data_IF_744161813517
#
_entry.id   IF_744161813517
#
_cell.length_a   1.000
_cell.length_b   1.000
_cell.length_c   1.000
_cell.angle_alpha   90.00
_cell.angle_beta   90.00
_cell.angle_gamma   90.00
#
_symmetry.space_group_name_H-M   'P 1'
#
loop_
_entity.id
_entity.type
_entity.pdbx_description
1 polymer ?
#
# COMPACT_ATOMS: atom_id res chain seq x y z
N UNK A 1 9.55 -10.93 -23.63
CA UNK A 1 9.89 -10.35 -22.18
C UNK A 1 10.44 -11.09 -21.37
N UNK A 2 11.61 -10.81 -20.49
CA UNK A 2 12.10 -12.05 -19.21
C UNK A 2 10.79 -11.31 -18.35
N UNK A 3 10.72 -12.58 -17.13
CA UNK A 3 9.52 -12.29 -16.58
C UNK A 3 10.33 -11.87 -15.03
N UNK A 4 9.66 -10.66 -14.82
CA UNK A 4 10.24 -9.62 -13.63
C UNK A 4 10.26 -10.50 -12.59
N UNK A 5 9.62 -11.97 -12.06
CA UNK A 5 9.24 -12.54 -10.98
C UNK A 5 10.34 -13.54 -11.01
N UNK A 6 10.97 -14.05 -12.29
CA UNK A 6 12.44 -15.52 -12.10
C UNK A 6 13.27 -15.38 -11.06
N UNK A 7 12.81 -16.52 -10.40
CA UNK A 7 13.80 -16.58 -9.06
C UNK A 7 15.54 -16.50 -9.17
N UNK A 8 15.61 -16.44 -10.60
CA UNK A 8 16.99 -17.05 -10.73
C UNK A 8 17.66 -15.13 -11.27
N UNK A 9 16.32 -14.32 -11.26
CA UNK A 9 17.06 -12.80 -11.61
C UNK A 9 17.76 -12.56 -10.50
N UNK A 10 18.82 -11.71 -10.95
CA UNK A 10 20.21 -11.14 -10.02
C UNK A 10 20.07 -9.32 -9.80
N UNK A 11 20.68 -8.80 -9.12
CA UNK A 11 20.46 -7.42 -9.26
C UNK A 11 21.90 -7.14 -8.91
N UNK A 12 22.51 -6.06 -9.67
CA UNK A 12 23.84 -5.74 -9.63
C UNK A 12 23.63 -4.57 -8.28
N UNK A 13 22.86 -4.42 -7.90
CA UNK A 13 22.63 -4.19 -6.00
C UNK A 13 22.89 -5.01 -4.74
N UNK A 14 23.89 -4.80 -4.29
CA UNK A 14 23.52 -6.03 -3.46
C UNK A 14 22.08 -6.17 -2.43
N UNK A 15 21.51 -7.25 -2.07
CA UNK A 15 20.52 -7.30 -1.60
C UNK A 15 20.53 -8.46 -0.89
N UNK A 16 20.29 -8.11 0.75
CA UNK A 16 20.79 -9.27 1.60
C UNK A 16 19.73 -10.28 1.66
N UNK A 17 20.20 -11.69 2.25
CA UNK A 17 19.27 -12.42 1.73
C UNK A 17 17.47 -12.27 2.82
N UNK A 18 17.87 -11.83 3.61
CA UNK A 18 16.62 -11.45 4.55
C UNK A 18 15.74 -10.43 3.86
N UNK A 19 16.66 -9.60 3.17
CA UNK A 19 15.52 -8.42 2.59
C UNK A 19 14.28 -8.81 2.01
N UNK A 20 13.56 -7.95 2.17
CA UNK A 20 11.65 -7.80 1.82
C UNK A 20 11.84 -7.21 0.49
N UNK A 21 13.12 -6.46 -0.15
CA UNK A 21 12.91 -5.98 -1.29
C UNK A 21 14.02 -6.43 -2.31
N UNK A 22 14.07 -7.97 -2.51
CA UNK A 22 14.88 -8.29 -3.56
C UNK A 22 14.30 -7.76 -5.41
N UNK A 23 14.90 -8.11 -6.49
CA UNK A 23 14.79 -7.82 -7.72
C UNK A 23 12.92 -8.25 -8.05
N UNK A 24 12.60 -9.34 -7.30
CA UNK A 24 11.50 -9.69 -7.75
C UNK A 24 10.33 -8.79 -6.92
N UNK A 25 10.74 -8.26 -5.72
CA UNK A 25 9.81 -7.23 -5.23
C UNK A 25 9.97 -5.69 -5.32
N UNK A 26 9.82 -5.20 -6.01
CA UNK A 26 10.14 -3.57 -6.13
C UNK A 26 8.99 -3.24 -5.99
N UNK A 27 8.68 -2.45 -4.89
CA UNK A 27 7.39 -1.87 -4.16
C UNK A 27 8.28 -0.75 -4.54
N UNK A 28 6.74 0.07 -5.40
CA UNK A 28 6.68 1.41 -5.64
C UNK A 28 6.38 2.29 -3.91
N UNK A 29 6.46 3.62 -3.85
CA UNK A 29 6.67 4.56 -2.88
C UNK A 29 6.76 6.36 -3.34
N UNK A 30 6.50 7.01 -2.53
CA UNK A 30 7.04 8.27 -2.41
C UNK A 30 7.73 8.55 -1.60
N UNK A 31 9.06 9.48 -1.64
CA UNK A 31 10.08 9.94 -0.80
C UNK A 31 11.06 10.90 -0.93
N UNK A 32 11.13 11.74 -0.26
CA UNK A 32 12.20 13.22 -0.55
C UNK A 32 13.33 12.58 0.40
N UNK A 33 14.30 13.61 0.32
CA UNK A 33 15.59 13.65 1.23
C UNK A 33 15.87 15.20 1.39
N UNK A 34 16.75 15.44 2.43
CA UNK A 34 17.25 16.57 2.75
C UNK A 34 18.02 17.09 1.65
N UNK A 35 18.52 16.50 0.49
CA UNK A 35 19.21 17.09 -0.35
C UNK A 35 18.34 17.70 -1.65
N UNK A 36 16.41 17.01 -1.62
CA UNK A 36 15.95 17.21 -2.36
C UNK A 36 14.56 17.19 -1.88
N UNK A 37 13.69 18.23 -1.14
CA UNK A 37 12.60 18.21 -0.51
C UNK A 37 11.59 17.74 -1.15
N UNK A 38 11.42 18.22 -2.18
CA UNK A 38 10.19 17.68 -3.22
C UNK A 38 9.58 15.90 -3.19
N UNK A 39 8.31 15.72 -2.99
CA UNK A 39 8.54 14.35 -2.46
C UNK A 39 8.20 14.08 -4.47
N UNK A 40 8.60 12.28 -4.52
CA UNK A 40 8.88 11.59 -5.78
C UNK A 40 8.71 10.39 -5.63
N UNK A 41 8.52 9.42 -6.77
CA UNK A 41 8.30 8.31 -6.99
C UNK A 41 9.45 7.70 -6.91
N UNK A 42 9.64 6.63 -5.92
CA UNK A 42 10.82 5.56 -5.96
C UNK A 42 10.09 4.43 -5.62
N UNK A 43 11.34 3.29 -6.28
CA UNK A 43 10.85 1.65 -6.01
C UNK A 43 12.58 1.24 -5.26
N UNK A 44 11.64 0.22 -4.10
CA UNK A 44 13.09 -0.06 -3.12
C UNK A 44 13.38 -1.54 -3.73
N UNK A 45 15.09 -1.29 -3.56
CA UNK A 45 15.46 -3.01 -3.69
C UNK A 45 16.56 -2.46 -2.77
N UNK A 46 16.70 -3.69 -2.17
CA UNK A 46 17.51 -4.29 -1.06
C UNK A 46 17.59 -3.01 -0.08
N UNK A 47 18.28 -1.97 0.38
CA UNK A 47 18.68 -0.80 1.40
C UNK A 47 18.55 0.35 0.27
N UNK A 48 18.19 0.32 -0.58
CA UNK A 48 18.48 1.22 -1.68
C UNK A 48 16.89 1.89 -2.30
N UNK A 49 17.14 2.89 -2.52
CA UNK A 49 15.62 3.39 -3.51
C UNK A 49 16.45 4.06 -5.14
N UNK A 50 16.06 3.62 -5.87
CA UNK A 50 15.87 3.87 -7.43
C UNK A 50 14.83 5.03 -7.61
N UNK A 51 15.24 6.11 -7.81
CA UNK A 51 14.74 7.51 -8.00
C UNK A 51 13.68 6.86 -9.52
N UNK A 52 12.81 6.89 -9.98
CA UNK A 52 11.93 7.07 -10.75
C UNK A 52 11.86 8.15 -11.71
N UNK A 53 11.95 9.47 -10.83
CA UNK A 53 11.72 10.63 -11.60
C UNK A 53 13.46 11.21 -12.61
N UNK A 54 14.32 10.21 -11.95
CA UNK A 54 15.74 10.45 -12.36
C UNK A 54 15.25 9.45 -14.00
N UNK A 55 15.45 8.37 -13.77
CA UNK A 55 15.53 7.22 -14.71
C UNK A 55 14.13 7.68 -15.66
N UNK A 56 13.69 8.23 -15.63
CA UNK A 56 11.92 8.71 -16.21
C UNK A 56 12.70 9.70 -17.30
N UNK A 57 13.38 10.80 -16.51
CA UNK A 57 14.42 11.93 -17.34
C UNK A 57 15.21 11.61 -18.19
N UNK A 58 16.28 10.10 -17.74
CA UNK A 58 17.00 9.90 -18.66
C UNK A 58 16.52 8.83 -19.90
N UNK A 59 15.05 9.12 -20.17
CA UNK A 59 14.08 8.05 -20.92
C UNK A 59 14.83 6.30 -20.98
N UNK A 60 15.20 6.01 -19.39
CA UNK A 60 15.60 4.67 -19.24
C UNK A 60 14.36 3.66 -19.06
N UNK A 61 12.84 4.70 -18.97
CA UNK A 61 11.90 3.32 -18.69
C UNK A 61 10.85 3.93 -19.98
N UNK A 62 10.18 3.31 -20.85
CA UNK A 62 9.58 3.47 -21.57
C UNK A 62 7.92 3.76 -20.83
N UNK A 63 7.00 5.13 -20.68
CA UNK A 63 5.73 5.40 -20.08
C UNK A 63 5.12 6.20 -21.85
N UNK A 64 5.68 6.04 -22.56
CA UNK A 64 5.31 6.85 -24.03
C UNK A 64 3.58 6.48 -23.73
N UNK A 65 3.22 7.78 -24.16
CA UNK A 65 2.97 9.09 -24.55
C UNK A 65 3.32 10.08 -23.13
N UNK A 66 3.20 9.26 -22.05
CA UNK A 66 2.98 10.30 -20.77
C UNK A 66 4.47 10.64 -20.60
N UNK A 67 4.60 11.69 -19.45
CA UNK A 67 6.10 11.86 -19.13
C UNK A 67 5.75 12.94 -17.75
N UNK A 68 6.94 13.00 -17.31
CA UNK A 68 6.96 13.73 -15.56
C UNK A 68 6.13 12.77 -14.79
N UNK A 69 5.73 11.70 -15.00
CA UNK A 69 4.52 10.71 -14.07
C UNK A 69 5.24 10.40 -12.75
N UNK A 70 7.08 10.13 -12.37
CA UNK A 70 7.49 9.93 -11.14
C UNK A 70 7.81 10.93 -10.60
N UNK A 71 7.93 12.14 -11.21
CA UNK A 71 8.47 13.82 -10.55
C UNK A 71 6.82 14.19 -9.91
N UNK A 72 5.94 13.03 -9.43
CA UNK A 72 5.19 13.60 -8.71
C UNK A 72 4.84 12.97 -7.65
N UNK A 73 3.64 14.04 -6.48
CA UNK A 73 4.13 14.07 -5.16
C UNK A 73 3.14 12.11 -4.39
N UNK A 74 2.38 12.27 -5.78
CA UNK A 74 1.96 10.76 -5.47
C UNK A 74 1.67 9.90 -7.09
N UNK A 75 1.90 8.43 -6.98
CA UNK A 75 1.71 7.54 -7.75
C UNK A 75 0.66 7.58 -8.73
N UNK A 76 -0.46 8.25 -8.11
CA UNK A 76 -2.02 8.59 -8.95
C UNK A 76 -1.60 8.75 -10.69
N UNK A 77 -1.07 9.27 -10.94
CA UNK A 77 -0.32 10.17 -12.24
C UNK A 77 -0.33 8.57 -12.83
N UNK A 78 0.78 7.44 -12.16
CA UNK A 78 1.28 6.79 -13.07
C UNK A 78 0.01 5.36 -12.94
N UNK A 79 -0.85 5.25 -12.26
CA UNK A 79 -1.88 4.38 -11.84
C UNK A 79 -2.91 5.06 -13.18
N UNK A 80 -2.91 5.90 -12.74
CA UNK A 80 -4.25 6.15 -14.65
C UNK A 80 -4.02 5.94 -15.96
N UNK A 81 -2.34 5.14 -15.63
CA UNK A 81 -1.93 5.07 -17.20
C UNK A 81 -2.55 3.53 -17.23
N UNK A 82 -2.92 2.92 -16.47
CA UNK A 82 -3.24 1.74 -16.79
C UNK A 82 -2.35 0.74 -16.65
N UNK A 83 -2.86 -1.01 -16.75
CA UNK A 83 -2.04 -2.00 -16.64
C UNK A 83 -1.40 -2.33 -17.40
N UNK A 84 -1.31 -2.12 -18.54
CA UNK A 84 -0.43 -2.46 -19.63
C UNK A 84 0.86 -1.41 -19.26
N UNK A 85 0.37 -0.30 -19.21
CA UNK A 85 1.85 0.63 -18.78
C UNK A 85 2.30 -0.01 -17.67
N UNK A 86 1.78 -0.34 -16.41
CA UNK A 86 2.54 -0.78 -15.03
C UNK A 86 3.15 -1.77 -15.24
N UNK A 87 2.80 -2.99 -16.09
CA UNK A 87 3.53 -3.95 -16.46
C UNK A 87 4.75 -3.77 -16.87
N UNK A 88 4.70 -2.96 -18.06
CA UNK A 88 5.74 -2.48 -19.00
C UNK A 88 6.90 -1.79 -17.99
N UNK A 89 5.97 -0.60 -17.42
CA UNK A 89 7.22 -0.38 -16.87
C UNK A 89 7.86 -0.96 -15.35
N UNK A 90 7.26 -1.84 -15.20
CA UNK A 90 7.71 -2.79 -13.93
C UNK A 90 9.26 -4.01 -14.41
N UNK A 91 8.42 -4.22 -15.80
CA UNK A 91 9.87 -5.05 -16.61
C UNK A 91 10.77 -4.13 -17.11
N UNK A 92 10.80 -2.85 -17.37
CA UNK A 92 12.24 -2.02 -17.60
C UNK A 92 12.43 -1.92 -16.42
N UNK A 93 11.93 -1.37 -15.46
CA UNK A 93 12.90 -1.49 -13.78
C UNK A 93 13.87 -2.48 -13.52
N UNK A 94 13.14 -3.59 -13.79
CA UNK A 94 13.18 -4.97 -13.45
C UNK A 94 14.95 -4.77 -14.45
N UNK A 95 14.51 -5.25 -15.74
CA UNK A 95 15.74 -5.20 -16.82
C UNK A 95 16.72 -4.15 -16.19
N UNK A 96 16.48 -2.48 -15.88
CA UNK A 96 17.56 -1.99 -15.56
C UNK A 96 18.08 -2.45 -14.10
N UNK A 97 17.81 -2.84 -13.48
CA UNK A 97 18.23 -3.31 -12.01
C UNK A 97 19.25 -4.69 -12.23
N UNK A 98 19.42 -5.59 -13.39
CA UNK A 98 19.81 -6.62 -13.46
C UNK A 98 21.27 -6.26 -13.33
N UNK A 99 21.75 -7.42 -13.20
CA UNK A 99 23.03 -7.50 -13.18
C UNK A 99 24.11 -7.68 -14.32
N UNK A 100 23.22 -8.56 -15.33
CA UNK A 100 23.85 -8.48 -16.56
C UNK A 100 23.54 -6.55 -17.66
N UNK A 101 22.95 -6.12 -17.19
CA UNK A 101 22.55 -4.62 -17.66
C UNK A 101 23.26 -3.73 -17.32
N UNK A 102 24.14 -3.12 -18.24
CA UNK A 102 25.10 -2.27 -17.82
C UNK A 102 24.73 -0.55 -18.09
N UNK A 103 23.37 -0.35 -18.80
CA UNK A 103 22.90 0.93 -18.71
C UNK A 103 22.73 1.82 -17.59
N UNK A 104 22.46 0.87 -16.50
CA UNK A 104 22.43 1.70 -15.19
C UNK A 104 23.89 1.77 -14.38
N UNK A 105 24.03 -0.23 -14.23
CA UNK A 105 25.50 -0.35 -13.58
C UNK A 105 26.61 0.21 -14.08
N UNK A 106 26.52 0.27 -15.09
CA UNK A 106 27.86 0.82 -15.77
C UNK A 106 28.27 2.65 -15.76
N UNK A 107 26.85 2.72 -15.47
CA UNK A 107 26.95 4.84 -15.68
C UNK A 107 27.18 5.20 -13.93
N UNK A 108 28.41 5.27 -13.53
CA UNK A 108 28.66 6.34 -12.26
C UNK A 108 27.78 7.29 -12.30
N UNK A 109 28.07 8.07 -12.42
CA UNK A 109 27.22 9.68 -12.39
C UNK A 109 25.50 9.59 -12.35
N UNK A 110 25.09 8.70 -13.10
CA UNK A 110 23.59 8.37 -13.08
C UNK A 110 23.19 7.46 -11.79
N UNK A 111 24.02 6.86 -11.83
CA UNK A 111 23.94 5.67 -10.51
C UNK A 111 23.94 6.85 -9.06
N UNK A 112 24.78 7.82 -8.83
CA UNK A 112 25.07 8.33 -7.80
C UNK A 112 23.67 9.47 -7.79
N UNK A 113 23.07 9.66 -9.40
CA UNK A 113 21.85 10.66 -9.37
C UNK A 113 20.63 9.80 -8.56
N UNK A 114 20.22 8.37 -9.27
CA UNK A 114 19.55 7.69 -9.11
C UNK A 114 18.91 6.65 -8.16
N UNK A 115 20.21 6.48 -7.28
CA UNK A 115 20.00 5.28 -6.37
C UNK A 115 20.36 6.12 -4.95
N UNK A 116 20.13 5.61 -4.41
CA UNK A 116 20.26 6.49 -2.54
C UNK A 116 19.60 5.47 -1.65
N UNK A 117 20.58 5.73 -0.57
CA UNK A 117 20.08 5.05 0.96
C UNK A 117 19.04 4.94 1.15
N UNK A 118 17.97 4.08 1.69
CA UNK A 118 17.04 4.24 1.81
C UNK A 118 16.76 4.50 3.13
N UNK A 119 17.85 4.26 4.20
CA UNK A 119 17.92 5.34 5.53
C UNK A 119 18.02 6.86 5.39
N UNK A 120 18.54 7.49 4.08
CA UNK A 120 18.47 8.78 4.17
C UNK A 120 17.24 9.60 3.56
N UNK A 121 15.85 8.62 3.15
CA UNK A 121 14.77 8.92 2.59
C UNK A 121 13.91 9.44 3.59
N UNK A 122 12.69 10.38 3.63
CA UNK A 122 11.35 10.49 4.51
C UNK A 122 10.26 9.90 3.45
N UNK A 123 9.86 8.87 3.85
CA UNK A 123 8.65 8.44 2.94
C UNK A 123 7.18 9.43 2.96
N UNK A 124 6.84 9.24 2.11
CA UNK A 124 5.37 10.15 2.07
C UNK A 124 3.83 8.78 1.83
N UNK A 125 3.00 9.16 1.95
CA UNK A 125 1.74 8.39 2.05
C UNK A 125 1.62 8.23 0.39
N UNK A 126 2.39 7.22 -0.60
CA UNK A 126 2.66 7.43 -1.81
C UNK A 126 0.89 7.32 -2.53
N UNK A 127 -0.03 7.33 -2.30
CA UNK A 127 -1.25 7.28 -3.57
C UNK A 127 -2.27 8.48 -2.27
N UNK A 128 -2.94 9.18 -3.06
CA UNK A 128 -3.87 10.05 -2.75
C UNK A 128 -5.23 9.37 -2.56
N UNK A 129 -5.72 9.06 -1.16
CA UNK A 129 -6.56 8.06 -1.11
C UNK A 129 -8.07 8.83 -0.89
N UNK A 130 -8.59 8.78 -1.91
CA UNK A 130 -10.00 9.61 -3.00
C UNK A 130 -11.00 8.75 -1.97
N UNK A 131 -11.35 7.25 -1.80
CA UNK A 131 -12.10 6.31 -0.64
C UNK A 131 -11.31 5.46 -0.10
N UNK A 132 -12.36 4.74 0.57
CA UNK A 132 -11.65 3.44 1.39
C UNK A 132 -13.00 3.12 1.59
N UNK A 133 -13.09 1.98 1.70
CA UNK A 133 -14.06 0.44 1.62
C UNK A 133 -13.62 -0.38 2.27
N UNK A 134 -13.41 -0.39 3.61
CA UNK A 134 -13.09 -1.69 4.30
C UNK A 134 -13.79 -2.89 4.95
N UNK A 135 -13.64 -4.05 3.97
CA UNK A 135 -14.42 -5.52 4.09
C UNK A 135 -13.97 -6.33 5.34
N UNK A 136 -15.32 -6.72 5.97
CA UNK A 136 -15.14 -7.71 7.32
C UNK A 136 -14.80 -9.29 6.41
N UNK A 137 -13.90 -9.48 5.52
CA UNK A 137 -13.63 -10.52 4.45
C UNK A 137 -12.74 -11.82 5.41
N UNK A 138 -12.09 -11.70 6.85
CA UNK A 138 -11.39 -12.79 7.13
C UNK A 138 -12.42 -13.86 8.11
N UNK A 139 -12.52 -14.78 7.85
CA UNK A 139 -13.70 -15.65 8.46
C UNK A 139 -13.21 -16.05 10.09
N UNK A 140 -11.86 -16.29 9.95
CA UNK A 140 -11.19 -15.86 11.23
C UNK A 140 -11.54 -14.53 12.17
N UNK A 141 -11.34 -13.79 11.51
CA UNK A 141 -11.49 -12.49 12.49
C UNK A 141 -12.67 -12.31 12.54
N UNK A 142 -13.41 -12.52 11.42
CA UNK A 142 -15.24 -12.32 11.88
C UNK A 142 -15.58 -13.17 12.81
N UNK A 143 -15.25 -13.99 12.81
CA UNK A 143 -15.76 -15.32 13.84
C UNK A 143 -15.07 -15.09 15.35
N UNK A 144 -13.78 -14.25 15.63
CA UNK A 144 -13.21 -14.01 16.66
C UNK A 144 -13.98 -13.03 17.37
N UNK A 145 -13.73 -11.81 16.59
CA UNK A 145 -14.63 -10.39 16.92
C UNK A 145 -16.00 -10.96 17.02
N UNK A 146 -17.46 -11.92 16.32
CA UNK A 146 -18.18 -12.32 16.83
C UNK A 146 -18.71 -12.80 18.26
N UNK A 147 -17.92 -13.77 18.64
CA UNK A 147 -17.70 -14.42 19.82
C UNK A 147 -17.25 -14.25 20.77
N UNK A 148 -16.33 -12.24 20.56
CA UNK A 148 -16.26 -11.54 21.95
C UNK A 148 -18.11 -10.65 21.85
N UNK A 149 -18.12 -10.21 21.05
CA UNK A 149 -19.80 -9.45 21.23
C UNK A 149 -20.74 -10.34 21.23
N UNK A 150 -21.05 -11.16 20.75
CA UNK A 150 -22.38 -11.81 20.45
C UNK A 150 -22.40 -13.45 20.68
N UNK A 151 -21.00 -13.94 21.62
CA UNK A 151 -20.83 -15.49 21.72
C UNK A 151 -20.72 -15.99 20.45
N UNK A 152 -20.41 -17.87 21.31
CA UNK A 152 -19.83 -18.17 20.07
C UNK A 152 -21.36 -19.23 19.25
N UNK A 153 -22.66 -19.36 19.69
CA UNK A 153 -23.14 -19.48 19.06
C UNK A 153 -24.01 -18.40 17.63
N UNK A 154 -23.41 -17.20 17.75
CA UNK A 154 -24.25 -16.44 16.53
C UNK A 154 -23.07 -15.25 16.23
N UNK A 155 -21.91 -16.02 16.45
CA UNK A 155 -20.25 -15.51 16.07
C UNK A 155 -20.23 -15.06 14.61
N UNK A 156 -20.94 -15.47 13.69
CA UNK A 156 -21.10 -15.15 12.13
C UNK A 156 -22.57 -14.61 11.68
N UNK A 157 -23.17 -13.81 11.09
CA UNK A 157 -24.25 -13.34 10.80
C UNK A 157 -24.31 -14.29 9.73
N UNK A 158 -25.73 -14.52 9.70
CA UNK A 158 -26.61 -15.57 8.45
C UNK A 158 -25.70 -15.01 6.95
N UNK A 159 -25.90 -13.56 6.86
CA UNK A 159 -25.68 -13.09 5.55
C UNK A 159 -23.63 -13.17 5.33
N UNK A 160 -22.95 -13.65 5.97
CA UNK A 160 -21.83 -13.29 6.23
C UNK A 160 -21.21 -14.10 5.24
N UNK A 161 -21.43 -15.46 5.06
CA UNK A 161 -21.06 -16.64 3.91
C UNK A 161 -21.26 -16.19 2.53
N UNK A 162 -22.36 -15.50 2.16
CA UNK A 162 -23.20 -15.27 0.79
C UNK A 162 -23.08 -14.08 0.35
N UNK A 163 -22.58 -12.91 0.90
CA UNK A 163 -22.37 -11.52 0.20
C UNK A 163 -20.83 -11.09 1.49
N UNK A 164 -20.02 -9.65 0.47
CA UNK A 164 -19.17 -9.33 0.88
C UNK A 164 -19.54 -8.15 1.72
N UNK A 165 -19.53 -8.19 2.83
CA UNK A 165 -20.16 -7.24 3.97
C UNK A 165 -18.27 -6.14 4.35
N UNK A 166 -18.79 -5.07 3.97
CA UNK A 166 -18.45 -3.67 4.47
C UNK A 166 -18.85 -2.19 4.52
N UNK A 167 -18.10 -1.66 5.31
CA UNK A 167 -18.32 0.06 5.56
C UNK A 167 -17.46 0.75 4.63
N UNK A 168 -17.63 2.18 4.59
CA UNK A 168 -17.46 3.11 4.08
C UNK A 168 -16.09 3.88 5.39
N UNK A 169 -15.29 3.36 4.87
CA UNK A 169 -13.82 3.54 5.53
C UNK A 169 -13.46 5.19 5.53
N UNK A 170 -12.79 5.58 6.56
CA UNK A 170 -12.30 6.96 6.63
C UNK A 170 -11.25 7.30 6.30
N UNK A 171 -10.78 7.37 5.16
CA UNK A 171 -9.69 7.83 3.87
C UNK A 171 -9.03 8.84 4.12
N UNK A 172 -9.33 10.17 5.37
CA UNK A 172 -8.18 11.07 6.21
C UNK A 172 -7.76 10.69 7.01
N UNK A 173 -7.87 9.29 7.46
CA UNK A 173 -7.01 9.23 8.91
C UNK A 173 -6.06 7.58 7.98
N UNK A 174 -5.98 7.68 6.94
CA UNK A 174 -4.81 6.54 6.73
C UNK A 174 -3.65 7.45 6.53
N UNK A 175 -2.25 6.86 7.27
CA UNK A 175 -0.92 7.58 7.36
C UNK A 175 0.00 6.79 7.13
N UNK A 176 1.08 7.58 6.88
CA UNK A 176 1.75 6.73 6.08
C UNK A 176 2.98 5.78 7.33
N UNK A 177 3.09 4.84 7.26
CA UNK A 177 4.13 3.96 8.62
C UNK A 177 4.83 5.45 9.66
N UNK A 178 5.33 4.77 10.89
CA UNK A 178 5.89 5.61 11.46
C UNK A 178 4.65 7.18 12.08
N UNK A 179 4.14 6.68 11.53
CA UNK A 179 2.91 8.46 12.13
C UNK A 179 2.75 7.46 13.71
N UNK A 180 3.26 8.61 14.23
CA UNK A 180 2.22 8.66 16.10
C UNK A 180 1.45 8.71 16.15
N UNK A 181 0.46 7.59 16.44
CA UNK A 181 -0.98 7.14 16.74
C UNK A 181 -1.35 7.84 18.06
N UNK A 182 -2.45 8.45 18.28
CA UNK A 182 -2.58 9.22 20.09
C UNK A 182 -3.91 7.91 20.00
N UNK A 183 -3.61 7.55 21.07
CA UNK A 183 -4.86 6.89 21.93
C UNK A 183 -6.18 7.83 21.64
N UNK A 184 -7.38 7.17 21.25
CA UNK A 184 -8.15 7.83 21.35
C UNK A 184 -9.35 7.77 22.69
N UNK A 185 -9.91 8.81 23.18
CA UNK A 185 -10.88 9.39 23.99
C UNK A 185 -12.24 9.13 23.40
N UNK A 186 -13.10 8.49 24.03
CA UNK A 186 -14.76 8.34 23.63
C UNK A 186 -15.51 7.86 24.81
N UNK A 187 -16.93 7.69 24.36
CA UNK A 187 -17.73 7.15 25.48
C UNK A 187 -17.21 5.69 25.67
N UNK A 188 -17.28 5.03 26.54
CA UNK A 188 -17.31 4.00 27.46
C UNK A 188 -18.82 3.68 28.25
N UNK A 189 -18.63 2.28 27.86
CA UNK A 189 -19.89 1.58 28.67
C UNK A 189 -19.49 0.27 29.11
N UNK A 190 -18.94 0.42 30.12
CA UNK A 190 -18.83 -0.98 31.26
C UNK A 190 -20.20 -1.72 31.31
N UNK A 191 -19.84 -3.28 31.39
CA UNK A 191 -21.05 -3.64 31.60
C UNK A 191 -21.43 -3.93 33.21
N UNK A 192 -22.73 -3.53 33.11
CA UNK A 192 -23.67 -3.07 34.64
C UNK A 192 -23.78 -1.37 34.32
N UNK A 193 -23.14 -0.21 33.91
CA UNK A 193 -23.13 0.65 34.54
C UNK A 193 -24.46 1.19 33.20
N UNK A 194 -24.78 2.29 33.99
CA UNK A 194 -26.46 2.50 33.44
C UNK A 194 -25.83 3.84 32.55
N UNK A 195 -25.05 4.69 32.63
CA UNK A 195 -24.67 5.56 31.73
C UNK A 195 -23.21 5.26 30.75
N UNK A 196 -22.80 6.15 29.91
CA UNK A 196 -21.67 5.42 29.59
C UNK A 196 -20.53 6.77 30.31
N UNK A 197 -19.06 6.65 30.38
CA UNK A 197 -18.48 7.58 30.26
C UNK A 197 -17.23 8.30 29.86
N UNK A 198 -17.21 8.95 29.76
CA UNK A 198 -15.71 9.78 28.43
C UNK A 198 -14.63 9.61 28.71
N UNK A 199 -13.89 8.75 28.18
CA UNK A 199 -12.19 8.80 28.73
C UNK A 199 -11.81 8.13 27.67
N UNK A 200 -10.16 7.82 28.04
CA UNK A 200 -9.31 7.42 27.25
C UNK A 200 -9.55 5.68 27.08
N UNK A 201 -9.51 5.59 25.84
CA UNK A 201 -9.83 3.68 25.14
C UNK A 201 -8.86 3.08 26.01
N UNK A 202 -9.10 2.01 26.88
CA UNK A 202 -8.45 1.18 27.80
C UNK A 202 -8.50 -0.81 26.71
N UNK A 203 -8.92 -0.74 25.92
CA UNK A 203 -8.64 -1.77 25.01
C UNK A 203 -8.16 -1.40 23.20
N UNK A 204 -7.53 -0.81 23.41
CA UNK A 204 -6.82 -0.33 22.28
C UNK A 204 -6.25 -1.67 21.32
N UNK A 205 -6.65 -2.12 20.21
CA UNK A 205 -5.68 -3.22 19.85
C UNK A 205 -5.80 -2.63 18.21
N UNK A 206 -4.51 -3.56 17.40
CA UNK A 206 -4.51 -3.69 16.30
C UNK A 206 -5.01 -4.82 14.99
N UNK A 207 -4.67 -4.04 13.86
CA UNK A 207 -5.36 -5.17 13.35
C UNK A 207 -4.44 -5.39 12.32
N UNK A 208 -4.13 -6.20 11.61
CA UNK A 208 -3.34 -6.64 10.30
C UNK A 208 -4.15 -6.95 9.56
N UNK A 209 -4.10 -6.31 8.01
CA UNK A 209 -4.80 -5.90 7.02
C UNK A 209 -4.16 -5.81 6.06
N UNK A 210 -4.21 -6.12 4.70
CA UNK A 210 -3.95 -6.48 3.07
C UNK A 210 -4.73 -5.15 2.35
N UNK A 211 -4.37 -4.05 2.52
CA UNK A 211 -4.51 -3.03 1.87
C UNK A 211 -4.84 -3.18 0.29
N UNK A 212 -5.78 -3.20 -0.91
CA UNK A 212 -5.81 -3.49 -2.49
C UNK A 212 -5.97 -2.40 -2.73
N UNK A 213 -5.03 -1.94 -3.86
CA UNK A 213 -5.04 -0.19 -4.16
C UNK A 213 -5.75 -0.57 -5.60
N UNK A 214 -6.25 0.14 -6.05
CA UNK A 214 -7.40 0.37 -6.92
C UNK A 214 -7.10 1.36 -8.12
N UNK A 215 -6.74 1.02 -9.30
CA UNK A 215 -5.81 1.43 -9.77
C UNK A 215 -6.45 2.70 -11.64
N UNK A 216 -7.61 1.77 -11.10
CA UNK A 216 -8.41 2.38 -12.54
C UNK A 216 -10.09 1.91 -11.68
N UNK A 217 -10.66 3.42 -12.85
CA UNK A 217 -12.34 3.70 -12.47
C UNK A 217 -12.82 2.68 -13.39
N UNK A 218 -13.77 1.87 -12.61
CA UNK A 218 -15.13 1.75 -13.43
C UNK A 218 -15.82 2.60 -13.59
N UNK A 219 -16.53 2.27 -14.97
CA UNK A 219 -17.75 3.73 -15.49
C UNK A 219 -18.88 3.62 -14.27
N UNK A 220 -19.57 4.49 -14.02
CA UNK A 220 -20.12 4.98 -13.06
C UNK A 220 -22.13 4.09 -13.49
N UNK A 221 -22.25 3.30 -12.55
CA UNK A 221 -23.85 2.37 -13.25
C UNK A 221 -23.19 0.67 -13.94
N UNK A 222 -21.90 0.56 -14.37
CA UNK A 222 -21.57 -0.38 -14.83
C UNK A 222 -21.02 -1.68 -13.64
N UNK A 223 -21.70 -3.09 -14.30
CA UNK A 223 -21.45 -4.04 -13.68
C UNK A 223 -20.27 -4.46 -14.00
N UNK A 224 -18.74 -4.64 -13.24
CA UNK A 224 -17.93 -5.51 -13.74
C UNK A 224 -18.11 -6.68 -13.45
N UNK A 225 -17.57 -7.72 -14.14
CA UNK A 225 -17.00 -9.23 -14.41
C UNK A 225 -15.56 -9.11 -13.47
N UNK A 226 -15.72 -10.39 -12.48
CA UNK A 226 -14.68 -10.62 -11.69
C UNK A 226 -12.88 -10.68 -12.79
N UNK A 227 -13.25 -11.11 -13.77
CA UNK A 227 -11.90 -10.68 -14.36
C UNK A 227 -11.41 -9.18 -14.44
N UNK A 228 -12.48 -8.16 -14.57
CA UNK A 228 -12.15 -7.02 -15.27
C UNK A 228 -11.59 -6.39 -13.71
N UNK A 229 -12.83 -6.90 -12.76
CA UNK A 229 -12.30 -6.06 -11.14
C UNK A 229 -10.60 -6.32 -11.26
N UNK A 230 -10.48 -7.68 -11.10
CA UNK A 230 -8.97 -8.27 -11.04
C UNK A 230 -7.43 -7.20 -11.83
N UNK A 231 -8.10 -6.72 -13.15
CA UNK A 231 -6.98 -6.16 -14.05
C UNK A 231 -7.36 -4.37 -13.62
N UNK A 232 -7.72 -4.13 -12.51
CA UNK A 232 -7.91 -2.90 -12.17
C UNK A 232 -7.14 -2.88 -10.70
N UNK A 233 -6.76 -3.73 -10.35
CA UNK A 233 -6.00 -3.88 -8.98
C UNK A 233 -4.26 -3.23 -9.42
N UNK A 234 -4.49 -2.40 -9.14
CA UNK A 234 -2.58 -1.68 -9.36
C UNK A 234 -1.68 -2.70 -8.33
N UNK A 235 -2.07 -2.85 -6.75
CA UNK A 235 -0.87 -3.28 -6.07
C UNK A 235 -1.55 -3.96 -4.83
N UNK A 236 -0.69 -3.95 -3.76
CA UNK A 236 -1.18 -4.32 -1.95
C UNK A 236 -0.44 -3.70 -1.48
N UNK A 237 -0.99 -3.04 -0.23
CA UNK A 237 0.24 -2.39 0.63
C UNK A 237 -0.62 -3.76 1.73
N UNK A 238 0.67 -3.86 3.09
CA UNK A 238 0.22 -3.95 4.53
C UNK A 238 -0.47 -2.86 5.45
N UNK A 239 -1.53 -2.37 5.93
CA UNK A 239 -2.24 -1.68 6.61
C UNK A 239 -2.76 -2.50 7.93
N UNK A 240 -2.45 -1.47 8.96
CA UNK A 240 -3.01 -1.69 10.36
C UNK A 240 -3.84 -1.12 10.89
N UNK A 241 -5.26 -1.64 10.89
CA UNK A 241 -6.27 -1.21 11.62
C UNK A 241 -6.22 -0.77 13.15
N UNK A 242 -6.25 0.60 13.46
CA UNK A 242 -5.85 0.80 15.26
C UNK A 242 -7.21 0.44 15.54
N UNK A 243 -7.58 -0.15 16.44
CA UNK A 243 -8.97 -0.48 16.34
C UNK A 243 -9.22 -0.14 18.39
N UNK A 244 -10.26 0.88 18.81
CA UNK A 244 -10.75 1.00 20.05
C UNK A 244 -11.77 0.14 20.59
N UNK A 245 -11.41 -0.98 20.92
CA UNK A 245 -12.25 -1.91 20.86
C UNK A 245 -13.43 -1.65 22.09
N UNK A 246 -13.18 -0.99 23.03
CA UNK A 246 -13.92 -0.32 24.24
C UNK A 246 -14.87 0.59 23.74
N UNK A 247 -14.51 0.95 22.89
CA UNK A 247 -15.34 2.62 22.22
C UNK A 247 -16.06 1.79 21.11
N UNK A 248 -15.77 1.14 20.27
CA UNK A 248 -16.48 0.42 19.35
C UNK A 248 -17.45 -0.55 19.70
N UNK A 249 -17.48 -1.23 20.72
CA UNK A 249 -18.33 -1.79 21.85
C UNK A 249 -19.55 -1.36 22.09
N UNK A 250 -19.58 0.27 22.40
CA UNK A 250 -20.67 0.83 23.06
C UNK A 250 -21.14 1.80 21.80
N UNK A 251 -20.24 2.02 20.40
CA UNK A 251 -20.78 2.76 19.27
C UNK A 251 -21.54 1.61 18.02
N UNK A 252 -21.16 0.48 18.52
CA UNK A 252 -21.93 -0.95 17.76
C UNK A 252 -23.36 -0.82 18.12
N UNK A 253 -23.89 -0.92 16.28
CA UNK A 253 -25.30 -0.74 16.20
C UNK A 253 -25.81 -1.95 15.47
#
# INVERSE_FOLDING_TARGET
MTDPNDPRLRSFIPVDAASDFPIQNLPYGVFSTPGSPTPRVGVAIGDSILDLAVVEGEGLIDLAPARDVFAQSSINAFMALGPKVWSRARVGISELLRHDNPRLRDNETLRERALLPMAAAKLHLPIEVAGYTDFYSSKEHATNVGVMFRGKDNALQPNWLHMPIGYNGRASTVVVSGTKVRRPRGQLKPPGAELPSFGPCKRLDFELEIGVVIGQSSPMGEMLMEQQAEEMIFGFVILNDWSARDIQQWEYV
#
